data_IF_084647773388
#
_entry.id   IF_084647773388
#
_cell.length_a   1.000
_cell.length_b   1.000
_cell.length_c   1.000
_cell.angle_alpha   90.00
_cell.angle_beta   90.00
_cell.angle_gamma   90.00
#
_symmetry.space_group_name_H-M   'P 1'
#
loop_
_entity.id
_entity.type
_entity.pdbx_description
1 polymer ?
#
# COMPACT_ATOMS: atom_id res chain seq x y z
N UNK A 1 -7.35 3.23 1.28
CA UNK A 1 -7.12 4.67 1.51
C UNK A 1 -7.37 5.85 0.64
N UNK A 2 -7.98 6.02 -0.66
CA UNK A 2 -8.42 6.91 -1.43
C UNK A 2 -9.79 7.28 -0.78
N UNK A 3 -10.89 6.65 -0.75
CA UNK A 3 -11.87 6.23 -0.55
C UNK A 3 -11.89 7.35 0.59
N UNK A 4 -11.15 7.01 2.00
CA UNK A 4 -11.19 7.13 3.30
C UNK A 4 -10.48 9.65 2.86
N UNK A 5 -9.98 9.22 1.84
CA UNK A 5 -9.86 11.13 1.48
C UNK A 5 -10.15 11.71 1.08
N UNK A 6 -11.30 11.08 0.57
CA UNK A 6 -12.55 11.94 -0.76
C UNK A 6 -13.55 12.43 -0.03
N UNK A 7 -13.52 11.99 0.81
CA UNK A 7 -14.99 12.40 2.17
C UNK A 7 -14.43 13.43 2.99
N UNK A 8 -13.32 13.73 3.33
CA UNK A 8 -12.72 14.35 4.09
C UNK A 8 -13.03 15.79 3.67
N UNK A 9 -14.50 16.34 4.66
CA UNK A 9 -14.70 17.39 4.81
C UNK A 9 -13.97 17.66 6.15
N UNK A 10 -13.06 18.57 6.06
CA UNK A 10 -11.82 19.04 7.21
C UNK A 10 -12.13 19.62 8.59
N UNK A 11 -13.39 19.15 8.93
CA UNK A 11 -14.33 19.71 9.88
C UNK A 11 -14.56 18.67 10.44
N UNK A 12 -15.27 17.40 9.89
CA UNK A 12 -15.73 16.24 10.75
C UNK A 12 -15.66 15.34 9.91
N UNK A 13 -14.76 14.24 10.95
CA UNK A 13 -13.49 12.90 10.32
C UNK A 13 -15.44 12.12 10.42
N UNK A 14 -15.99 12.13 9.33
CA UNK A 14 -17.45 10.97 9.35
C UNK A 14 -16.03 9.39 9.46
N UNK A 15 -16.28 8.90 9.71
CA UNK A 15 -16.03 7.44 9.62
C UNK A 15 -17.38 6.87 9.13
N UNK A 16 -17.69 6.39 7.79
CA UNK A 16 -18.68 5.58 7.22
C UNK A 16 -18.70 4.54 7.81
N UNK A 17 -19.93 4.27 9.04
CA UNK A 17 -19.47 2.97 9.39
C UNK A 17 -20.24 1.92 9.06
N UNK A 18 -20.58 2.08 7.48
CA UNK A 18 -21.17 0.72 7.00
C UNK A 18 -19.79 0.36 5.72
N UNK A 19 -18.56 0.73 6.30
CA UNK A 19 -17.81 0.07 4.85
C UNK A 19 -17.58 -0.96 5.76
N UNK A 20 -17.62 -2.21 4.35
CA UNK A 20 -17.96 -3.57 4.85
C UNK A 20 -15.86 -4.20 4.47
N UNK A 21 -15.56 -5.12 4.98
CA UNK A 21 -14.24 -5.13 5.02
C UNK A 21 -13.71 -5.97 3.15
N UNK A 22 -15.20 -6.42 2.73
CA UNK A 22 -15.12 -6.76 1.14
C UNK A 22 -14.24 -5.39 0.59
N UNK A 23 -14.96 -4.13 0.63
CA UNK A 23 -14.39 -3.09 0.11
C UNK A 23 -13.70 -2.40 0.23
N UNK A 24 -12.76 -2.69 1.43
CA UNK A 24 -11.61 -2.09 1.76
C UNK A 24 -10.52 -3.03 1.43
N UNK A 25 -10.66 -4.47 1.33
CA UNK A 25 -9.54 -5.42 1.03
C UNK A 25 -10.08 -5.69 -0.47
N UNK A 26 -10.76 -4.71 -1.40
CA UNK A 26 -10.97 -5.09 -2.79
C UNK A 26 -10.26 -3.96 -3.59
N UNK A 27 -10.18 -2.48 -2.79
CA UNK A 27 -9.92 -1.71 -3.19
C UNK A 27 -8.32 -1.30 -2.46
N UNK A 28 -7.71 -2.12 -1.72
CA UNK A 28 -5.99 -2.22 -1.71
C UNK A 28 -5.83 -3.23 -2.26
N UNK A 29 -6.67 -4.08 -2.62
CA UNK A 29 -5.83 -5.37 -3.58
C UNK A 29 -5.70 -4.71 -5.30
N UNK A 30 -6.67 -3.62 -5.94
CA UNK A 30 -6.34 -2.73 -6.62
C UNK A 30 -5.06 -2.23 -6.56
N UNK A 31 -4.84 -1.27 -5.68
CA UNK A 31 -3.81 -0.41 -5.86
C UNK A 31 -2.14 -1.88 -5.48
N UNK A 32 -2.13 -3.13 -4.97
CA UNK A 32 -1.77 -3.47 -4.94
C UNK A 32 -1.13 -4.51 -6.03
N UNK A 33 -2.38 -4.91 -7.05
CA UNK A 33 -1.58 -5.13 -8.39
C UNK A 33 -1.54 -4.40 -9.12
N UNK A 34 -1.78 -2.72 -9.22
CA UNK A 34 -1.43 -1.65 -9.75
C UNK A 34 0.18 -2.16 -9.28
N UNK A 35 0.76 -2.10 -8.61
CA UNK A 35 2.05 -2.38 -7.80
C UNK A 35 2.95 -3.06 -7.96
N UNK A 36 2.39 -4.78 -8.21
CA UNK A 36 3.24 -5.65 -8.54
C UNK A 36 3.34 -5.49 -9.85
N UNK A 37 2.72 -4.38 -10.99
CA UNK A 37 2.79 -4.37 -12.53
C UNK A 37 3.36 -3.71 -12.76
N UNK A 38 3.93 -2.70 -11.50
CA UNK A 38 4.88 -1.36 -11.86
C UNK A 38 5.90 -1.35 -12.85
N UNK A 39 6.34 -2.54 -13.15
CA UNK A 39 7.59 -3.37 -13.30
C UNK A 39 7.23 -3.13 -15.09
N UNK A 40 6.34 -2.94 -15.91
CA UNK A 40 5.91 -2.23 -17.24
C UNK A 40 6.16 -1.30 -17.69
N UNK A 41 5.51 0.00 -16.48
CA UNK A 41 6.43 1.41 -16.55
C UNK A 41 7.53 1.68 -15.95
N UNK A 42 8.52 0.62 -15.91
CA UNK A 42 9.85 0.88 -15.79
C UNK A 42 10.08 1.38 -14.42
N UNK A 43 8.92 1.21 -13.27
CA UNK A 43 8.57 1.42 -11.86
C UNK A 43 8.41 2.89 -11.74
N UNK A 44 7.87 3.50 -12.77
CA UNK A 44 7.31 4.58 -12.60
C UNK A 44 6.01 4.89 -11.73
N UNK A 45 4.72 3.99 -12.03
CA UNK A 45 3.62 3.96 -11.57
C UNK A 45 4.44 3.49 -9.94
N UNK A 46 5.16 2.63 -9.44
CA UNK A 46 5.45 2.45 -8.28
C UNK A 46 5.96 3.59 -7.24
N UNK A 47 6.58 4.39 -8.12
CA UNK A 47 7.33 5.62 -7.39
C UNK A 47 5.88 7.33 -6.96
N UNK A 48 5.01 6.75 -8.18
CA UNK A 48 3.80 7.32 -8.39
C UNK A 48 3.12 7.27 -6.79
N UNK A 49 2.87 5.69 -6.80
CA UNK A 49 2.00 5.00 -5.55
C UNK A 49 2.60 5.66 -4.38
N UNK A 50 4.24 5.36 -3.97
CA UNK A 50 4.63 5.76 -2.87
C UNK A 50 4.63 7.21 -2.37
N UNK A 51 4.44 7.93 -3.51
CA UNK A 51 4.81 9.74 -3.14
C UNK A 51 3.30 9.96 -2.55
N UNK A 52 2.13 9.73 -3.48
CA UNK A 52 0.71 9.40 -2.98
C UNK A 52 0.48 8.98 -1.70
N UNK A 53 1.13 8.02 -1.59
CA UNK A 53 0.16 7.27 -0.32
C UNK A 53 1.08 7.70 0.42
N UNK A 54 2.46 8.12 0.59
CA UNK A 54 3.69 8.84 1.60
C UNK A 54 2.96 10.39 1.76
N UNK A 55 2.65 10.99 0.76
CA UNK A 55 2.05 12.17 1.07
C UNK A 55 0.25 12.55 1.68
N UNK A 56 -0.29 11.62 1.49
CA UNK A 56 -1.02 11.31 2.11
C UNK A 56 -1.40 11.09 3.91
N UNK A 57 -0.05 10.24 3.68
CA UNK A 57 0.01 10.08 5.66
C UNK A 57 0.35 11.32 6.21
N UNK A 58 1.49 11.85 4.76
CA UNK A 58 2.59 12.88 5.73
C UNK A 58 0.47 13.99 5.80
N UNK A 59 0.57 14.34 5.02
CA UNK A 59 -0.86 15.54 5.38
C UNK A 59 -1.58 14.95 6.80
N UNK A 60 -2.25 13.93 6.62
CA UNK A 60 -2.94 13.68 7.92
C UNK A 60 -2.15 13.72 9.32
N UNK A 61 -0.61 13.47 8.94
CA UNK A 61 -0.03 13.72 10.71
C UNK A 61 0.24 14.82 10.93
N UNK A 62 0.59 15.79 9.89
CA UNK A 62 0.52 17.36 10.12
C UNK A 62 -0.41 17.93 10.63
N UNK A 63 -1.82 17.83 9.56
CA UNK A 63 -3.64 18.03 10.50
C UNK A 63 -3.51 17.69 11.90
N UNK A 64 -3.41 16.07 12.51
CA UNK A 64 -3.53 15.84 13.69
C UNK A 64 -2.32 16.53 14.82
N UNK A 65 -1.43 16.54 14.19
CA UNK A 65 -0.53 17.55 15.05
C UNK A 65 -0.72 19.05 15.34
N UNK A 66 -1.08 19.77 14.39
CA UNK A 66 -1.71 21.04 14.57
C UNK A 66 -2.89 21.46 15.04
N UNK A 67 -4.06 20.03 15.43
CA UNK A 67 -4.67 20.52 15.73
C UNK A 67 -4.83 19.43 16.96
N UNK A 68 -3.64 18.96 17.90
CA UNK A 68 -3.35 18.39 19.27
C UNK A 68 -4.45 16.75 19.36
N UNK A 69 -4.06 16.06 17.99
CA UNK A 69 -4.92 14.88 17.86
C UNK A 69 -3.92 13.61 17.49
N UNK A 70 -2.64 14.04 17.99
CA UNK A 70 -1.55 13.11 17.38
C UNK A 70 -2.27 11.05 17.65
N UNK A 71 -2.78 11.38 19.10
CA UNK A 71 -3.13 9.92 19.60
C UNK A 71 -4.17 9.15 18.37
N UNK A 72 -4.84 10.64 18.18
CA UNK A 72 -6.44 9.66 16.83
C UNK A 72 -5.53 9.55 15.86
N UNK A 73 -4.28 10.11 15.12
CA UNK A 73 -3.48 9.65 14.08
C UNK A 73 -3.08 8.03 14.22
N UNK A 74 -2.30 7.81 15.67
CA UNK A 74 -1.85 6.09 15.81
C UNK A 74 -2.73 5.55 16.39
N UNK A 75 -4.11 5.92 16.11
CA UNK A 75 -5.06 4.85 16.79
C UNK A 75 -5.84 4.42 15.13
N UNK A 76 -6.17 5.60 14.17
CA UNK A 76 -7.16 5.24 13.43
C UNK A 76 -6.69 4.91 12.26
N UNK A 77 -5.34 5.57 12.10
CA UNK A 77 -4.28 5.46 10.83
C UNK A 77 -3.52 4.09 10.72
N UNK A 78 -2.91 4.16 12.29
CA UNK A 78 -1.07 3.61 12.10
C UNK A 78 -1.32 2.13 12.05
N UNK A 79 -2.72 1.33 12.60
CA UNK A 79 -2.52 0.17 12.69
C UNK A 79 -2.77 -1.17 11.62
N UNK A 80 -3.34 -0.21 11.07
CA UNK A 80 -3.53 -0.75 8.92
C UNK A 80 -2.64 0.30 8.25
N UNK A 81 -2.61 0.98 8.19
CA UNK A 81 -1.49 1.85 7.55
C UNK A 81 -0.33 0.87 7.25
N UNK A 82 0.50 0.30 8.37
CA UNK A 82 1.53 -0.37 8.43
C UNK A 82 1.84 -1.66 7.26
N UNK A 83 0.34 -2.40 7.31
CA UNK A 83 0.50 -3.41 6.64
C UNK A 83 0.36 -2.92 5.22
N UNK A 84 -0.49 -1.90 5.17
CA UNK A 84 -0.12 -1.56 3.46
C UNK A 84 0.89 -0.66 2.86
N UNK A 85 1.76 0.05 3.69
CA UNK A 85 3.02 0.65 3.34
C UNK A 85 4.18 -0.90 3.54
N UNK A 86 3.87 -1.92 4.06
CA UNK A 86 4.52 -3.17 4.02
C UNK A 86 4.64 -3.33 2.27
N UNK A 87 2.99 -3.97 2.52
CA UNK A 87 3.02 -4.53 0.93
C UNK A 87 3.41 -3.31 0.00
N UNK A 88 3.01 -2.29 -0.46
CA UNK A 88 3.70 -1.35 -1.25
C UNK A 88 5.40 -0.93 -1.58
N UNK A 89 6.46 -1.22 -0.17
CA UNK A 89 7.29 -1.48 -0.46
C UNK A 89 7.46 -2.88 -0.78
N UNK A 90 6.78 -4.21 -0.79
CA UNK A 90 6.96 -5.22 -0.74
C UNK A 90 7.21 -5.70 -2.25
N UNK A 91 5.47 -5.07 -3.31
CA UNK A 91 5.75 -5.02 -4.44
C UNK A 91 6.53 -4.24 -5.33
N UNK A 92 7.01 -2.83 -4.94
CA UNK A 92 7.60 -2.08 -5.10
C UNK A 92 9.22 -2.75 -5.34
N UNK A 93 9.24 -3.07 -4.68
CA UNK A 93 10.64 -4.31 -4.15
C UNK A 93 11.03 -5.05 -5.52
N UNK A 94 9.41 -5.70 -5.48
CA UNK A 94 9.65 -6.86 -6.53
C UNK A 94 9.50 -6.30 -7.86
N UNK A 95 8.75 -5.21 -8.12
CA UNK A 95 8.74 -4.47 -9.60
C UNK A 95 10.30 -4.24 -9.74
N UNK A 96 11.23 -3.61 -9.28
CA UNK A 96 12.11 -2.90 -9.24
C UNK A 96 13.34 -3.84 -9.91
N UNK A 97 13.12 -4.70 -8.73
CA UNK A 97 14.01 -6.32 -9.05
C UNK A 97 13.62 -6.81 -10.31
N UNK A 98 12.64 -6.77 -10.69
CA UNK A 98 12.13 -7.29 -12.18
C UNK A 98 12.85 -6.75 -13.42
N UNK A 99 12.74 -5.22 -13.18
CA UNK A 99 13.79 -4.53 -13.94
C UNK A 99 14.92 -4.69 -14.53
N UNK A 100 15.82 -4.54 -13.10
CA UNK A 100 17.18 -4.94 -13.01
C UNK A 100 17.37 -6.16 -13.51
N UNK A 101 16.74 -7.12 -13.36
CA UNK A 101 16.41 -8.34 -13.76
C UNK A 101 16.18 -8.41 -15.43
N UNK A 102 15.45 -8.07 -15.79
CA UNK A 102 15.23 -8.01 -17.18
C UNK A 102 16.39 -7.33 -17.83
N UNK A 103 17.42 -6.23 -17.51
CA UNK A 103 18.03 -5.51 -17.85
C UNK A 103 19.67 -6.63 -17.91
N UNK A 104 20.01 -7.20 -16.85
CA UNK A 104 20.64 -8.15 -17.08
C UNK A 104 20.83 -9.11 -17.84
N UNK A 105 19.63 -9.51 -17.88
CA UNK A 105 19.40 -10.51 -19.32
C UNK A 105 19.19 -10.43 -20.04
N UNK A 106 18.94 -9.37 -20.35
CA UNK A 106 19.03 -8.97 -22.10
C UNK A 106 19.71 -7.80 -22.40
N UNK A 107 20.46 -7.13 -21.70
CA UNK A 107 21.02 -6.19 -22.01
C UNK A 107 22.54 -6.74 -21.81
N UNK A 108 23.12 -7.03 -20.59
CA UNK A 108 24.71 -7.87 -20.02
C UNK A 108 24.50 -9.24 -20.86
N UNK A 109 23.50 -9.94 -21.23
CA UNK A 109 23.70 -11.61 -21.27
C UNK A 109 24.25 -12.37 -19.90
N UNK A 110 23.43 -12.05 -18.89
CA UNK A 110 24.24 -12.55 -17.86
C UNK A 110 23.15 -13.58 -17.37
N UNK A 111 24.01 -15.10 -17.44
CA UNK A 111 22.90 -16.42 -17.19
C UNK A 111 22.76 -16.27 -15.82
N UNK A 112 21.78 -15.51 -15.30
CA UNK A 112 21.17 -15.68 -13.44
C UNK A 112 20.22 -16.39 -13.69
N UNK A 113 20.56 -17.55 -12.53
CA UNK A 113 19.90 -18.44 -12.10
C UNK A 113 18.89 -18.24 -11.10
N UNK A 114 17.77 -17.44 -11.33
CA UNK A 114 16.82 -17.21 -10.63
C UNK A 114 15.23 -17.19 -10.94
N UNK A 115 14.56 -17.81 -10.01
CA UNK A 115 13.22 -18.26 -10.08
C UNK A 115 12.39 -17.06 -9.96
N UNK A 116 12.17 -16.22 -10.75
CA UNK A 116 11.24 -15.35 -10.99
C UNK A 116 9.66 -15.71 -10.24
N UNK A 117 9.23 -16.84 -10.94
CA UNK A 117 7.87 -17.20 -11.15
C UNK A 117 7.94 -16.90 -9.22
N UNK A 118 8.75 -18.16 -8.59
CA UNK A 118 8.61 -17.99 -7.25
C UNK A 118 8.45 -17.12 -6.56
N UNK A 119 9.53 -16.27 -6.63
CA UNK A 119 9.17 -14.89 -6.00
C UNK A 119 8.36 -13.85 -6.53
N UNK A 120 8.09 -13.99 -7.40
CA UNK A 120 6.46 -13.61 -7.41
C UNK A 120 5.36 -13.86 -6.61
N UNK A 121 5.07 -15.17 -7.01
CA UNK A 121 4.42 -15.61 -6.00
C UNK A 121 4.18 -15.92 -4.17
N UNK A 122 5.46 -16.13 -3.96
CA UNK A 122 5.63 -15.14 -2.78
C UNK A 122 5.56 -14.40 -2.46
N UNK A 123 5.75 -12.78 -3.10
CA UNK A 123 5.08 -11.41 -2.65
C UNK A 123 3.73 -11.46 -3.16
N UNK A 124 2.94 -12.19 -3.78
CA UNK A 124 1.67 -12.30 -4.09
C UNK A 124 1.05 -13.22 -2.56
N UNK A 125 1.51 -13.66 -2.45
CA UNK A 125 0.83 -14.53 -1.47
C UNK A 125 0.99 -13.87 0.14
N UNK A 126 2.24 -13.23 0.59
CA UNK A 126 2.44 -12.48 1.64
C UNK A 126 1.86 -11.24 1.74
N UNK A 127 1.31 -10.33 0.53
CA UNK A 127 0.97 -9.36 0.37
C UNK A 127 -0.54 -9.58 0.08
N UNK A 128 -1.63 -10.33 -0.23
CA UNK A 128 -2.59 -10.53 -0.10
C UNK A 128 -2.60 -11.21 1.57
N UNK A 129 -1.44 -11.86 2.24
CA UNK A 129 -2.09 -11.81 3.60
C UNK A 129 -1.67 -10.78 4.50
N UNK A 130 -0.89 -10.10 4.21
CA UNK A 130 -0.68 -8.52 4.74
C UNK A 130 -2.52 -7.60 4.61
N UNK A 131 -2.37 -7.59 3.47
CA UNK A 131 -4.10 -6.95 3.10
C UNK A 131 -4.61 -7.28 3.85
N UNK A 132 -5.00 -8.79 3.80
CA UNK A 132 -6.24 -9.38 4.63
C UNK A 132 -6.23 -9.03 6.02
N UNK A 133 -5.26 -8.84 6.28
CA UNK A 133 -4.83 -8.44 7.99
C UNK A 133 -5.29 -6.86 8.51
N UNK A 134 -4.53 -5.83 7.43
CA UNK A 134 -5.11 -4.46 7.31
C UNK A 134 -6.76 -4.36 7.24
N UNK A 135 -7.05 -5.08 6.68
CA UNK A 135 -8.62 -5.23 6.05
C UNK A 135 -9.32 -5.08 7.37
N UNK A 136 -8.81 -6.07 8.68
CA UNK A 136 -9.29 -6.98 9.43
C UNK A 136 -9.21 -5.89 10.10
N UNK A 137 -8.43 -5.22 10.28
CA UNK A 137 -7.68 -4.46 11.52
C UNK A 137 -8.52 -2.84 11.08
N UNK A 138 -9.15 -2.88 10.01
CA UNK A 138 -9.59 -0.99 9.86
C UNK A 138 -11.03 -1.41 9.81
N UNK A 139 -11.20 -3.07 10.17
CA UNK A 139 -12.86 -2.83 10.12
C UNK A 139 -13.24 -3.25 11.37
N UNK A 140 -12.29 -3.47 12.39
CA UNK A 140 -12.38 -4.09 14.14
C UNK A 140 -12.28 -3.07 14.84
N UNK A 141 -11.04 -2.60 14.50
CA UNK A 141 -10.32 -2.34 15.34
C UNK A 141 -10.70 0.10 15.02
N UNK A 142 -11.82 0.05 15.27
CA UNK A 142 -12.72 1.41 15.55
C UNK A 142 -12.28 2.06 16.92
N UNK A 143 -11.28 2.83 17.14
CA UNK A 143 -11.11 3.54 18.48
C UNK A 143 -12.44 4.49 18.55
N UNK A 144 -12.70 4.31 19.99
CA UNK A 144 -13.71 5.38 20.27
C UNK A 144 -13.81 6.48 19.68
#
# INVERSE_FOLDING_TARGET
MIYFFLDVDLGEMYLNDDINIKEIFANNFIYFLVSILGFLSLGIVNVGLLIINGGMIGFFFAHCLKSNQLLKFFLYLGPHALFEILVLILTSTFSFYTIVFAYKRIINKEKIKVNLIKRFLLTFLLSCFLLFIAAIIETYFKPF
#
